data_IF_742632831637
#
_entry.id   IF_742632831637
#
_cell.length_a   1.000
_cell.length_b   1.000
_cell.length_c   1.000
_cell.angle_alpha   90.00
_cell.angle_beta   90.00
_cell.angle_gamma   90.00
#
_symmetry.space_group_name_H-M   'P 1'
#
loop_
_entity.id
_entity.type
_entity.pdbx_description
1 polymer ?
#
# COMPACT_ATOMS: atom_id res chain seq x y z
N UNK A 1 7.60 -17.32 10.78
CA UNK A 1 9.32 -17.55 10.33
C UNK A 1 10.12 -18.13 11.35
N UNK A 2 10.62 -18.87 10.63
CA UNK A 2 11.92 -19.64 11.27
C UNK A 2 13.50 -19.59 11.51
N UNK A 3 13.10 -18.83 13.16
CA UNK A 3 14.75 -18.77 13.43
C UNK A 3 14.80 -19.71 13.79
N UNK A 4 16.36 -20.35 13.78
CA UNK A 4 17.04 -21.94 15.09
C UNK A 4 16.03 -21.37 16.10
N UNK A 5 15.21 -22.11 16.57
CA UNK A 5 14.38 -22.46 18.41
C UNK A 5 15.91 -21.59 19.05
N UNK A 6 16.66 -21.99 19.03
CA UNK A 6 17.62 -22.00 19.92
C UNK A 6 18.39 -20.51 19.91
N UNK A 7 18.06 -19.72 18.51
CA UNK A 7 18.66 -18.66 18.86
C UNK A 7 17.68 -17.64 19.15
N UNK A 8 16.29 -18.00 18.86
CA UNK A 8 14.86 -17.27 19.52
C UNK A 8 15.65 -16.85 21.15
N UNK A 9 15.55 -18.33 21.48
CA UNK A 9 15.83 -18.64 23.02
C UNK A 9 16.64 -17.31 23.58
N UNK A 10 17.59 -17.61 22.94
CA UNK A 10 19.02 -16.80 23.78
C UNK A 10 18.11 -15.08 23.48
N UNK A 11 17.96 -14.87 22.44
CA UNK A 11 16.98 -12.97 22.08
C UNK A 11 16.52 -12.85 23.12
N UNK A 12 15.55 -13.88 23.45
CA UNK A 12 14.28 -13.75 24.59
C UNK A 12 14.84 -13.59 25.69
N UNK A 13 16.12 -14.04 26.45
CA UNK A 13 16.45 -14.51 27.17
C UNK A 13 17.94 -12.96 27.35
N UNK A 14 18.01 -12.28 26.63
CA UNK A 14 18.84 -11.35 26.64
C UNK A 14 17.85 -9.96 26.51
N UNK A 15 16.38 -10.00 26.21
CA UNK A 15 15.64 -9.06 26.59
C UNK A 15 15.03 -8.74 25.21
N UNK A 16 15.86 -8.94 23.87
CA UNK A 16 15.16 -8.71 22.62
C UNK A 16 14.18 -9.44 22.34
N UNK A 17 12.67 -8.57 22.92
CA UNK A 17 11.33 -9.33 22.57
C UNK A 17 10.54 -8.47 21.87
N UNK A 18 10.78 -7.32 21.14
CA UNK A 18 10.65 -6.80 19.46
C UNK A 18 11.61 -6.28 18.92
N UNK A 19 10.84 -5.95 17.76
CA UNK A 19 11.37 -5.59 16.23
C UNK A 19 11.93 -4.34 16.66
N UNK A 20 11.41 -3.15 17.68
CA UNK A 20 12.13 -2.06 17.76
C UNK A 20 13.54 -2.27 18.59
N UNK A 21 13.04 -3.02 19.68
CA UNK A 21 14.32 -3.24 20.75
C UNK A 21 15.53 -3.64 19.76
N UNK A 22 15.58 -4.51 18.51
CA UNK A 22 16.50 -4.66 17.91
C UNK A 22 17.09 -4.14 16.56
N UNK A 23 16.33 -3.04 16.54
CA UNK A 23 16.22 -2.11 15.39
C UNK A 23 17.33 -1.04 15.76
N UNK A 24 17.28 -0.58 16.81
CA UNK A 24 17.91 0.37 17.79
C UNK A 24 18.77 -0.02 18.31
N UNK A 25 19.00 -1.08 19.02
CA UNK A 25 20.25 -1.49 19.74
C UNK A 25 21.55 -1.60 19.04
N UNK A 26 21.48 -1.68 17.95
CA UNK A 26 22.84 -1.70 16.82
C UNK A 26 22.64 -0.57 16.29
N UNK A 27 23.69 0.49 16.57
CA UNK A 27 23.57 1.89 15.92
C UNK A 27 23.89 2.10 14.25
N UNK A 28 24.83 1.01 13.96
CA UNK A 28 25.66 0.94 12.77
C UNK A 28 26.10 -0.38 12.63
N UNK A 29 25.97 -0.31 10.86
CA UNK A 29 26.81 -2.15 10.71
C UNK A 29 27.69 -2.24 10.86
N UNK A 30 28.83 -1.44 11.44
CA UNK A 30 30.20 -2.08 11.68
C UNK A 30 29.65 -3.00 13.39
N UNK A 31 28.33 -2.39 13.78
CA UNK A 31 28.42 -2.57 15.34
C UNK A 31 27.03 -3.79 15.24
N UNK A 32 27.15 -4.03 14.29
CA UNK A 32 26.17 -5.58 13.72
C UNK A 32 26.67 -7.00 13.66
N UNK A 33 28.25 -6.56 13.15
CA UNK A 33 29.03 -7.94 13.30
C UNK A 33 29.49 -8.06 15.27
N UNK A 34 29.55 -7.58 15.65
CA UNK A 34 30.40 -7.52 16.90
C UNK A 34 28.82 -7.85 17.54
N UNK A 35 27.53 -6.93 17.57
CA UNK A 35 26.25 -8.11 18.32
C UNK A 35 26.29 -9.56 17.75
N UNK A 36 26.43 -9.83 16.47
CA UNK A 36 25.79 -10.67 15.70
C UNK A 36 26.63 -12.38 16.64
N UNK A 37 28.23 -11.33 17.06
CA UNK A 37 28.97 -12.80 17.66
C UNK A 37 28.93 -12.30 19.37
N UNK A 38 28.34 -11.81 19.82
CA UNK A 38 27.98 -12.23 21.01
C UNK A 38 26.65 -12.82 21.31
N UNK A 39 25.90 -12.77 20.22
CA UNK A 39 24.70 -13.55 20.46
C UNK A 39 24.47 -15.26 19.81
N UNK A 40 25.91 -15.13 19.10
CA UNK A 40 26.43 -16.42 18.53
C UNK A 40 27.06 -17.28 19.57
N UNK A 41 27.57 -16.15 19.91
CA UNK A 41 29.34 -16.88 20.72
C UNK A 41 29.93 -17.33 19.77
N UNK A 42 31.54 -17.48 20.11
CA UNK A 42 32.87 -18.40 19.40
C UNK A 42 32.70 -19.65 20.43
N UNK A 43 33.14 -20.45 19.23
CA UNK A 43 33.50 -21.87 19.80
C UNK A 43 34.93 -21.62 19.97
N UNK A 44 35.27 -22.70 21.10
CA UNK A 44 36.67 -22.40 21.96
C UNK A 44 37.63 -22.67 20.69
N UNK A 45 38.60 -21.96 20.47
CA UNK A 45 39.57 -22.77 19.56
C UNK A 45 39.58 -22.16 17.82
N UNK A 46 38.23 -21.23 17.75
CA UNK A 46 38.34 -20.75 16.26
C UNK A 46 38.72 -19.27 15.66
N UNK A 47 39.22 -19.59 14.34
CA UNK A 47 39.53 -18.16 14.05
C UNK A 47 38.24 -16.84 14.40
N UNK A 48 38.51 -15.63 14.82
CA UNK A 48 38.08 -14.65 15.10
C UNK A 48 36.83 -14.09 13.85
N UNK A 49 36.46 -15.00 12.86
CA UNK A 49 35.56 -14.59 11.93
C UNK A 49 34.99 -15.68 11.80
N UNK A 50 35.20 -16.73 12.28
CA UNK A 50 34.43 -18.00 12.50
C UNK A 50 32.37 -18.40 12.82
N UNK A 51 32.52 -17.26 13.61
CA UNK A 51 31.03 -16.89 14.09
C UNK A 51 30.32 -16.62 13.54
N UNK A 52 30.76 -15.20 12.58
CA UNK A 52 30.53 -14.79 11.64
C UNK A 52 29.71 -15.16 10.46
N UNK A 53 30.10 -16.61 10.02
CA UNK A 53 30.19 -16.96 9.09
C UNK A 53 29.07 -18.58 9.06
N UNK A 54 28.21 -18.52 10.04
CA UNK A 54 27.24 -19.64 10.47
C UNK A 54 25.84 -19.21 10.20
N UNK A 55 25.06 -19.62 9.56
CA UNK A 55 23.89 -19.86 9.69
C UNK A 55 22.83 -19.21 10.48
N UNK A 56 23.31 -18.75 12.08
CA UNK A 56 22.81 -17.97 12.74
C UNK A 56 23.31 -16.58 12.57
N UNK A 57 24.53 -16.49 12.56
CA UNK A 57 24.90 -15.12 11.80
C UNK A 57 24.16 -14.18 10.65
N UNK A 58 23.90 -15.11 9.93
CA UNK A 58 23.09 -14.75 8.45
C UNK A 58 21.76 -14.51 9.18
N UNK A 59 20.72 -15.08 9.65
CA UNK A 59 19.65 -15.11 10.51
C UNK A 59 19.46 -13.80 11.15
N UNK A 60 20.37 -13.40 12.08
CA UNK A 60 20.64 -12.15 12.65
C UNK A 60 20.67 -11.25 11.79
N UNK A 61 21.63 -11.09 10.27
CA UNK A 61 21.78 -9.55 10.16
C UNK A 61 20.31 -9.72 8.98
N UNK A 62 20.16 -10.90 8.74
CA UNK A 62 18.65 -10.73 7.67
C UNK A 62 17.37 -9.91 8.82
N UNK A 63 17.82 -10.63 10.20
CA UNK A 63 16.63 -10.18 10.91
C UNK A 63 16.67 -8.78 11.28
N UNK A 64 17.94 -8.63 11.68
CA UNK A 64 18.08 -7.11 11.63
C UNK A 64 17.99 -5.96 11.01
N UNK A 65 18.06 -6.17 9.70
CA UNK A 65 17.85 -5.54 8.18
C UNK A 65 16.01 -5.68 8.18
N UNK A 66 15.80 -6.73 8.37
CA UNK A 66 13.91 -6.51 8.45
C UNK A 66 13.58 -5.92 9.26
N UNK A 67 14.37 -5.85 10.68
CA UNK A 67 13.64 -4.63 11.47
C UNK A 67 14.08 -3.42 11.30
N UNK A 68 14.89 -2.76 10.71
CA UNK A 68 15.73 -1.68 10.69
C UNK A 68 14.65 -1.13 9.01
N UNK A 69 14.30 -1.93 8.40
CA UNK A 69 13.28 -1.43 7.01
C UNK A 69 11.97 -1.22 7.45
N UNK A 70 11.15 -1.93 8.50
CA UNK A 70 9.89 -1.69 8.81
C UNK A 70 9.72 -0.56 10.28
N UNK A 71 10.95 -0.49 10.74
CA UNK A 71 11.13 0.75 11.87
C UNK A 71 11.47 2.12 10.92
N UNK A 72 12.24 1.99 9.87
CA UNK A 72 12.40 3.04 9.10
C UNK A 72 11.22 3.74 8.49
N UNK A 73 10.13 2.69 8.49
CA UNK A 73 8.37 2.90 7.94
C UNK A 73 7.98 3.80 8.75
N UNK A 74 8.26 3.39 10.26
CA UNK A 74 7.37 4.58 11.25
C UNK A 74 7.48 5.45 11.96
N UNK A 75 6.59 6.32 11.14
CA UNK A 75 6.32 7.55 11.55
C UNK A 75 5.51 7.18 13.46
N UNK A 76 4.97 8.09 13.77
CA UNK A 76 4.06 7.52 14.88
C UNK A 76 2.77 6.50 14.95
N UNK A 77 3.04 5.43 15.40
CA UNK A 77 1.94 4.19 14.71
C UNK A 77 0.57 4.64 14.63
N UNK A 78 0.19 4.33 13.63
CA UNK A 78 -1.27 3.85 13.36
C UNK A 78 -1.74 2.60 13.12
N UNK A 79 -2.53 2.16 14.17
CA UNK A 79 -2.35 0.72 13.97
C UNK A 79 -3.75 0.47 12.80
N UNK A 80 -2.79 -0.16 11.95
CA UNK A 80 -3.20 -0.85 10.50
C UNK A 80 -3.57 -2.13 10.82
N UNK A 81 -4.64 -2.49 11.43
CA UNK A 81 -5.78 -3.84 11.32
C UNK A 81 -6.31 -4.44 10.32
N UNK A 82 -5.08 -4.81 9.68
CA UNK A 82 -5.72 -5.32 8.00
C UNK A 82 -6.21 -6.52 8.46
N UNK A 83 -7.62 -6.75 7.88
CA UNK A 83 -7.90 -8.07 7.78
C UNK A 83 -7.00 -9.46 7.13
N UNK A 84 -6.61 -10.26 7.98
CA UNK A 84 -6.35 -11.60 7.43
C UNK A 84 -6.51 -11.93 5.56
N UNK A 85 -5.63 -12.11 5.02
CA UNK A 85 -5.68 -12.61 4.01
C UNK A 85 -6.68 -13.90 3.70
N UNK A 86 -7.62 -13.71 2.96
CA UNK A 86 -8.54 -14.65 2.70
C UNK A 86 -7.72 -16.02 1.88
N UNK A 87 -8.22 -16.70 1.46
CA UNK A 87 -7.70 -17.76 0.29
C UNK A 87 -7.49 -17.72 -0.86
N UNK A 88 -6.34 -17.89 -1.40
CA UNK A 88 -5.94 -18.02 -3.10
C UNK A 88 -6.47 -16.63 -3.76
N UNK A 89 -5.13 -15.29 -3.93
CA UNK A 89 -4.92 -14.37 -4.83
C UNK A 89 -4.95 -15.38 -5.92
N UNK A 90 -6.48 -14.64 -6.75
CA UNK A 90 -6.54 -15.16 -8.10
C UNK A 90 -5.93 -13.79 -8.62
N UNK A 91 -5.06 -14.41 -9.82
CA UNK A 91 -4.00 -13.76 -10.63
C UNK A 91 -4.77 -13.76 -12.39
N UNK A 92 -5.44 -12.83 -12.70
CA UNK A 92 -5.50 -13.11 -13.66
C UNK A 92 -4.60 -13.18 -14.95
N UNK A 93 -5.24 -14.46 -15.96
CA UNK A 93 -4.06 -14.88 -16.77
C UNK A 93 -4.04 -13.41 -17.63
N UNK A 94 -3.10 -14.05 -19.02
CA UNK A 94 -3.26 -12.79 -20.01
C UNK A 94 -4.01 -12.98 -20.95
N UNK A 95 -4.72 -14.12 -20.95
CA UNK A 95 -5.74 -14.21 -22.21
C UNK A 95 -7.24 -14.14 -21.11
N UNK A 96 -7.35 -13.87 -20.11
CA UNK A 96 -8.39 -13.03 -19.41
C UNK A 96 -8.28 -11.91 -19.40
N UNK A 97 -6.90 -10.88 -19.59
CA UNK A 97 -6.91 -9.37 -19.09
C UNK A 97 -7.24 -9.15 -21.09
N UNK A 98 -6.49 -10.00 -21.97
CA UNK A 98 -6.65 -9.47 -23.61
C UNK A 98 -8.64 -9.24 -23.41
N UNK A 99 -9.58 -10.46 -22.61
CA UNK A 99 -10.97 -10.30 -23.07
C UNK A 99 -11.47 -9.21 -22.39
N UNK A 100 -10.72 -8.60 -20.87
CA UNK A 100 -11.46 -7.70 -20.46
C UNK A 100 -10.81 -6.20 -21.40
N UNK A 101 -9.74 -6.53 -21.83
CA UNK A 101 -9.39 -5.32 -23.06
C UNK A 101 -10.53 -5.35 -24.31
N UNK A 102 -10.46 -6.45 -24.75
CA UNK A 102 -11.62 -6.18 -25.96
C UNK A 102 -12.87 -6.20 -25.46
N UNK A 103 -13.55 -6.13 -24.57
CA UNK A 103 -14.72 -5.56 -24.29
C UNK A 103 -14.37 -4.43 -24.13
N UNK A 104 -13.79 -3.95 -23.20
CA UNK A 104 -13.31 -2.26 -22.97
C UNK A 104 -12.97 -1.51 -24.59
N UNK A 105 -12.32 -1.74 -25.29
CA UNK A 105 -12.52 -1.43 -26.56
C UNK A 105 -13.43 -1.40 -27.71
N UNK A 106 -14.57 -2.13 -27.59
CA UNK A 106 -15.95 -2.40 -27.81
C UNK A 106 -16.81 -1.22 -27.27
N UNK A 107 -16.57 -0.78 -26.26
CA UNK A 107 -17.35 0.06 -25.22
C UNK A 107 -17.30 1.63 -25.43
N UNK A 108 -15.79 1.61 -25.50
CA UNK A 108 -14.87 2.86 -25.40
C UNK A 108 -13.74 2.83 -26.83
N UNK A 109 -14.37 2.95 -27.55
CA UNK A 109 -13.54 2.78 -29.46
C UNK A 109 -12.94 4.24 -29.49
N UNK A 110 -12.80 4.99 -28.65
CA UNK A 110 -12.04 6.07 -28.76
C UNK A 110 -11.48 6.47 -27.74
N UNK A 111 -11.16 5.47 -26.84
CA UNK A 111 -9.87 5.48 -25.54
C UNK A 111 -8.50 4.58 -25.85
N UNK A 112 -7.98 5.04 -25.68
CA UNK A 112 -6.41 4.61 -25.51
C UNK A 112 -5.82 4.66 -24.19
N UNK A 113 -6.05 3.32 -23.57
CA UNK A 113 -5.25 2.07 -22.93
C UNK A 113 -3.90 2.31 -22.94
N UNK A 114 -2.73 3.69 -22.16
CA UNK A 114 -1.56 2.72 -22.23
C UNK A 114 -0.84 2.19 -21.06
N UNK A 115 0.36 1.93 -20.93
CA UNK A 115 0.77 1.02 -20.37
C UNK A 115 0.80 0.95 -18.80
N UNK A 116 1.29 2.47 -18.67
CA UNK A 116 1.20 3.44 -17.59
C UNK A 116 0.35 3.72 -16.76
N UNK A 117 -1.48 3.70 -17.49
CA UNK A 117 -2.78 3.79 -16.62
C UNK A 117 -2.96 2.64 -16.93
N UNK A 118 -3.28 1.29 -17.33
CA UNK A 118 -3.32 0.06 -17.32
C UNK A 118 -3.15 -0.85 -15.99
N UNK A 119 -4.38 -0.57 -15.51
CA UNK A 119 -4.31 -1.80 -14.03
C UNK A 119 -3.60 -3.00 -14.12
N UNK A 120 -2.53 -3.35 -13.06
CA UNK A 120 -1.97 -4.68 -12.81
C UNK A 120 -2.83 -5.88 -13.11
N UNK A 121 -2.56 -7.22 -13.04
CA UNK A 121 -3.42 -8.33 -12.79
C UNK A 121 -3.81 -8.28 -11.49
N UNK A 122 -2.35 -8.25 -10.29
CA UNK A 122 -3.33 -8.37 -8.86
C UNK A 122 -4.14 -6.99 -8.11
N UNK A 123 -4.01 -6.03 -9.12
CA UNK A 123 -5.10 -4.85 -8.66
C UNK A 123 -6.49 -4.82 -9.57
N UNK A 124 -6.60 -5.48 -10.30
CA UNK A 124 -8.01 -5.96 -11.37
C UNK A 124 -8.52 -7.05 -10.28
N UNK A 125 -7.43 -8.19 -10.19
CA UNK A 125 -8.42 -9.12 -9.16
C UNK A 125 -9.07 -8.59 -7.89
N UNK A 126 -8.23 -7.67 -6.94
CA UNK A 126 -8.77 -6.97 -5.67
C UNK A 126 -10.29 -6.18 -5.90
N UNK A 127 -9.92 -5.56 -7.44
CA UNK A 127 -11.35 -4.46 -7.84
C UNK A 127 -12.60 -5.27 -8.12
N UNK A 128 -12.08 -6.95 -8.95
CA UNK A 128 -12.95 -7.54 -8.86
C UNK A 128 -14.13 -8.50 -7.64
N UNK A 129 -12.98 -8.60 -6.87
CA UNK A 129 -13.62 -9.08 -5.37
C UNK A 129 -14.47 -8.25 -4.86
N UNK A 130 -14.00 -6.70 -4.87
CA UNK A 130 -15.03 -5.43 -4.18
C UNK A 130 -16.08 -5.01 -4.96
N UNK A 131 -16.23 -5.38 -6.37
CA UNK A 131 -17.55 -5.33 -7.25
C UNK A 131 -18.31 -6.52 -7.06
N UNK A 132 -17.45 -8.05 -6.88
CA UNK A 132 -18.55 -9.05 -6.79
C UNK A 132 -19.30 -8.82 -5.29
N UNK A 133 -18.37 -8.57 -4.21
CA UNK A 133 -18.93 -8.33 -2.86
C UNK A 133 -19.73 -7.38 -2.95
N UNK A 134 -20.08 -6.57 -3.81
CA UNK A 134 -21.14 -5.39 -3.83
C UNK A 134 -20.97 -4.18 -2.59
N UNK A 135 -19.76 -4.13 -2.33
CA UNK A 135 -18.91 -3.56 -1.39
C UNK A 135 -17.88 -3.18 -1.76
N UNK A 136 -17.72 -1.83 -2.11
CA UNK A 136 -16.65 -1.15 -2.88
C UNK A 136 -16.03 0.13 -1.66
N UNK A 137 -14.41 -0.58 -1.03
CA UNK A 137 -13.94 -0.26 -0.19
C UNK A 137 -12.90 0.18 -0.64
N UNK A 138 -12.15 1.24 0.37
CA UNK A 138 -10.91 1.83 -0.05
C UNK A 138 -9.80 1.45 -0.46
N UNK A 139 -9.59 1.38 -1.54
CA UNK A 139 -7.68 0.52 -2.14
C UNK A 139 -6.80 1.59 -1.95
N UNK A 140 -6.14 1.11 -0.85
CA UNK A 140 -4.56 1.91 -0.88
C UNK A 140 -3.94 2.13 -1.93
N UNK A 141 -3.63 3.20 -2.02
CA UNK A 141 -2.77 4.01 -3.61
C UNK A 141 -1.45 2.77 -3.73
N UNK A 142 -0.86 2.59 -2.86
CA UNK A 142 0.40 1.14 -2.86
C UNK A 142 -0.23 0.35 -3.41
N UNK A 143 -1.53 -0.18 -3.34
CA UNK A 143 -2.13 -1.63 -3.90
C UNK A 143 -2.78 -1.29 -5.32
N UNK A 144 -2.53 -0.17 -5.72
CA UNK A 144 -3.17 0.58 -7.23
C UNK A 144 -2.40 0.08 -8.50
N UNK A 145 -1.12 -0.90 -8.30
CA UNK A 145 -0.40 -0.92 -9.24
C UNK A 145 -1.02 -0.63 -11.18
N UNK A 146 -0.16 -0.47 -12.06
CA UNK A 146 0.30 -0.29 -13.14
C UNK A 146 0.20 -1.93 -13.99
N UNK A 147 0.22 -2.07 -15.23
CA UNK A 147 1.21 -3.11 -15.44
C UNK A 147 2.45 -2.92 -16.13
N UNK A 148 2.65 -1.72 -16.10
CA UNK A 148 4.12 -1.17 -16.59
C UNK A 148 5.05 -1.62 -14.80
N UNK A 149 3.96 -1.37 -13.66
CA UNK A 149 5.09 -1.67 -12.18
C UNK A 149 4.98 -2.83 -12.24
N UNK A 150 3.83 -3.76 -12.74
CA UNK A 150 4.13 -5.08 -12.47
C UNK A 150 4.86 -5.93 -13.22
N UNK A 151 5.19 -5.36 -14.83
CA UNK A 151 6.72 -5.66 -15.56
C UNK A 151 7.84 -5.39 -15.16
N UNK A 152 8.40 -4.23 -14.35
CA UNK A 152 9.35 -3.56 -13.92
C UNK A 152 9.30 -4.73 -12.60
N UNK A 153 8.25 -5.08 -11.50
CA UNK A 153 8.54 -5.85 -10.51
C UNK A 153 8.84 -7.65 -11.04
N UNK A 154 8.56 -8.21 -11.82
CA UNK A 154 8.76 -9.33 -12.54
C UNK A 154 10.04 -9.03 -13.06
N UNK A 155 10.29 -8.29 -13.74
CA UNK A 155 12.14 -7.94 -14.39
C UNK A 155 12.67 -8.51 -13.25
N UNK A 156 12.42 -7.02 -12.21
CA UNK A 156 13.66 -7.19 -11.10
C UNK A 156 13.72 -8.49 -10.24
N UNK A 157 12.74 -9.03 -10.23
CA UNK A 157 12.96 -10.93 -9.79
C UNK A 157 13.29 -11.85 -10.44
N UNK A 158 13.43 -11.53 -12.20
CA UNK A 158 14.24 -12.47 -12.85
C UNK A 158 15.65 -13.02 -12.14
N UNK A 159 15.80 -13.97 -11.82
CA UNK A 159 17.24 -14.77 -11.21
C UNK A 159 17.89 -14.23 -13.03
N UNK A 160 19.14 -13.44 -12.72
CA UNK A 160 19.98 -13.51 -13.47
C UNK A 160 21.20 -13.77 -13.55
N UNK A 161 21.39 -14.88 -12.27
CA UNK A 161 22.71 -15.33 -11.40
C UNK A 161 22.42 -16.51 -10.57
N UNK A 162 22.95 -17.35 -10.76
CA UNK A 162 23.01 -18.39 -9.58
C UNK A 162 22.55 -18.48 -8.13
N UNK A 163 23.08 -17.53 -7.86
CA UNK A 163 23.17 -17.10 -6.16
C UNK A 163 21.76 -16.43 -6.41
N UNK A 164 21.14 -16.01 -7.06
CA UNK A 164 20.04 -14.98 -7.02
C UNK A 164 18.57 -16.72 -7.34
N UNK A 165 18.95 -17.35 -8.25
CA UNK A 165 18.39 -18.60 -8.17
C UNK A 165 18.46 -19.42 -6.72
N UNK A 166 19.01 -19.50 -6.16
CA UNK A 166 19.66 -20.30 -5.44
C UNK A 166 18.49 -19.48 -4.04
N UNK A 167 18.67 -17.84 -4.21
CA UNK A 167 18.01 -17.28 -3.03
C UNK A 167 16.77 -17.50 -3.46
N UNK A 168 16.14 -17.66 -4.58
CA UNK A 168 14.76 -18.13 -5.09
C UNK A 168 14.50 -19.54 -3.93
N UNK A 169 15.19 -20.54 -4.46
CA UNK A 169 14.69 -21.53 -4.02
C UNK A 169 14.78 -21.59 -2.48
N UNK A 170 15.84 -20.79 -2.05
CA UNK A 170 15.71 -20.52 -0.20
C UNK A 170 14.19 -20.15 0.46
N UNK A 171 13.54 -19.36 -0.40
CA UNK A 171 12.31 -18.54 -0.31
C UNK A 171 11.13 -19.21 -0.62
N UNK A 172 11.16 -20.34 -1.59
CA UNK A 172 10.06 -21.32 -1.09
C UNK A 172 9.34 -22.03 -0.04
N UNK A 173 8.13 -21.32 0.27
CA UNK A 173 7.40 -21.28 1.20
C UNK A 173 6.70 -19.61 2.11
N UNK A 174 7.78 -19.00 1.80
CA UNK A 174 7.84 -17.63 2.03
C UNK A 174 6.20 -16.85 1.64
N UNK A 175 5.77 -16.12 2.72
CA UNK A 175 4.75 -15.21 1.59
C UNK A 175 4.76 -14.56 0.24
N UNK A 176 4.53 -14.97 -0.66
CA UNK A 176 5.08 -14.08 -1.78
C UNK A 176 4.77 -12.31 -1.72
N UNK A 177 5.76 -11.95 -2.00
CA UNK A 177 6.06 -10.25 -2.00
C UNK A 177 4.62 -10.02 -2.86
N UNK A 178 4.03 -8.83 -2.98
CA UNK A 178 3.06 -8.25 -3.54
C UNK A 178 3.46 -7.25 -4.54
N UNK A 179 3.22 -7.25 -5.84
CA UNK A 179 3.85 -6.06 -6.91
C UNK A 179 2.62 -4.79 -5.93
N UNK A 180 3.54 -3.89 -5.89
CA UNK A 180 2.74 -2.64 -4.91
C UNK A 180 3.75 -1.31 -6.03
N UNK A 181 2.42 -0.39 -6.01
CA UNK A 181 3.03 0.99 -6.52
C UNK A 181 3.83 1.73 -5.69
N UNK A 182 4.73 2.19 -6.59
CA UNK A 182 5.71 3.82 -5.93
C UNK A 182 4.96 4.58 -5.55
N UNK A 183 4.55 5.18 -4.38
CA UNK A 183 4.24 6.48 -4.11
C UNK A 183 5.14 7.57 -3.57
N UNK A 184 5.05 8.72 -4.57
CA UNK A 184 6.27 9.33 -4.37
C UNK A 184 6.08 10.02 -3.33
N UNK A 185 7.25 10.49 -2.24
CA UNK A 185 6.89 11.36 -1.22
C UNK A 185 7.02 12.92 -1.53
N UNK A 186 7.94 13.25 -2.37
CA UNK A 186 8.61 14.39 -3.03
C UNK A 186 7.87 14.70 -4.22
N UNK A 187 7.54 16.14 -4.50
CA UNK A 187 7.56 16.75 -5.96
C UNK A 187 6.09 17.12 -6.08
N UNK A 188 5.35 18.06 -7.38
CA UNK A 188 4.14 17.91 -7.70
C UNK A 188 3.04 16.28 -6.89
N UNK A 189 1.95 17.44 -6.82
CA UNK A 189 0.97 16.40 -5.86
C UNK A 189 0.04 16.30 -7.34
N UNK A 190 -0.64 17.00 -7.94
CA UNK A 190 -1.54 16.69 -8.70
C UNK A 190 -1.35 15.59 -10.00
N UNK A 191 0.23 15.45 -10.45
CA UNK A 191 0.17 14.11 -11.37
C UNK A 191 -0.02 13.26 -10.66
N UNK A 192 0.58 12.91 -9.44
CA UNK A 192 0.34 11.70 -8.31
C UNK A 192 -1.01 11.12 -8.07
N UNK A 193 -2.14 12.02 -7.67
CA UNK A 193 -2.88 11.69 -7.54
C UNK A 193 -3.96 11.77 -8.50
N UNK A 194 -3.65 12.40 -9.50
CA UNK A 194 -4.29 11.96 -10.81
C UNK A 194 -4.26 10.75 -11.73
N UNK A 195 -2.82 10.18 -11.83
CA UNK A 195 -2.10 8.36 -11.74
C UNK A 195 -2.94 7.90 -11.27
N UNK A 196 -2.87 7.77 -9.67
CA UNK A 196 -3.99 6.69 -8.98
C UNK A 196 -5.75 6.72 -8.98
N UNK A 197 -6.22 7.62 -9.22
CA UNK A 197 -7.34 8.52 -10.12
C UNK A 197 -7.31 7.07 -11.23
N UNK A 198 -6.91 7.29 -12.31
CA UNK A 198 -6.91 6.96 -13.68
C UNK A 198 -7.06 5.50 -13.00
N UNK A 199 -5.81 4.76 -12.52
CA UNK A 199 -5.87 3.33 -12.18
C UNK A 199 -7.35 3.08 -11.95
N UNK A 200 -7.28 3.57 -10.93
CA UNK A 200 -8.76 3.16 -10.30
C UNK A 200 -9.78 3.17 -11.29
N UNK A 201 -10.17 4.01 -12.06
CA UNK A 201 -10.97 4.07 -13.22
C UNK A 201 -10.98 3.32 -14.09
N UNK A 202 -9.70 2.83 -14.84
CA UNK A 202 -9.78 1.88 -15.49
C UNK A 202 -10.05 0.71 -15.11
N UNK A 203 -9.69 0.56 -13.80
CA UNK A 203 -9.83 -1.25 -13.54
C UNK A 203 -11.37 -1.08 -13.17
N UNK A 204 -12.22 -0.21 -12.92
CA UNK A 204 -13.57 -0.29 -12.50
C UNK A 204 -14.10 -0.40 -13.47
N UNK A 205 -13.76 0.01 -14.83
CA UNK A 205 -14.32 0.44 -15.63
C UNK A 205 -14.13 -1.12 -16.66
N UNK A 206 -12.87 -1.77 -16.83
CA UNK A 206 -12.72 -2.94 -17.46
C UNK A 206 -13.71 -3.90 -16.35
N UNK A 207 -13.81 -4.05 -15.35
CA UNK A 207 -14.98 -4.61 -15.05
C UNK A 207 -16.22 -4.61 -14.88
N UNK A 208 -16.86 -3.24 -15.58
CA UNK A 208 -18.32 -2.82 -16.23
C UNK A 208 -18.63 -2.51 -14.91
N UNK A 209 -17.73 -2.05 -13.43
CA UNK A 209 -18.44 -1.57 -12.20
C UNK A 209 -19.09 -0.26 -12.32
N UNK A 210 -18.61 0.56 -13.19
CA UNK A 210 -19.30 1.99 -13.95
C UNK A 210 -18.60 2.47 -14.91
N UNK A 211 -19.52 2.98 -15.42
CA UNK A 211 -19.18 4.13 -16.82
C UNK A 211 -18.00 5.17 -16.53
N UNK A 212 -17.22 4.68 -17.97
CA UNK A 212 -16.10 5.81 -17.82
C UNK A 212 -16.11 6.98 -17.40
N UNK A 213 -16.93 7.40 -17.73
CA UNK A 213 -17.57 9.01 -18.46
C UNK A 213 -18.09 9.20 -16.88
N UNK A 214 -18.45 8.63 -16.10
CA UNK A 214 -19.02 9.53 -14.62
C UNK A 214 -17.84 8.64 -13.72
N UNK A 215 -16.93 7.73 -13.55
CA UNK A 215 -16.38 7.55 -12.94
C UNK A 215 -14.96 9.24 -13.75
N UNK A 216 -14.98 9.59 -14.73
CA UNK A 216 -14.29 10.59 -15.05
C UNK A 216 -14.30 11.90 -14.79
N UNK A 217 -15.77 12.43 -14.59
CA UNK A 217 -16.25 13.70 -14.07
C UNK A 217 -16.20 13.29 -12.40
N UNK A 218 -16.20 12.64 -11.93
CA UNK A 218 -15.95 12.02 -10.14
C UNK A 218 -14.37 12.41 -10.05
N UNK A 219 -13.23 12.09 -10.65
CA UNK A 219 -11.58 12.07 -10.58
C UNK A 219 -11.90 13.82 -10.39
N UNK A 220 -12.07 14.44 -11.67
CA UNK A 220 -11.98 15.74 -12.21
C UNK A 220 -12.40 16.50 -11.02
N UNK A 221 -13.59 16.31 -10.31
CA UNK A 221 -14.30 17.07 -9.33
C UNK A 221 -13.49 16.73 -7.95
N UNK A 222 -13.11 15.59 -7.90
CA UNK A 222 -12.06 15.24 -6.56
C UNK A 222 -10.85 15.97 -7.16
N UNK A 223 -10.33 16.06 -7.94
CA UNK A 223 -8.63 16.74 -8.00
C UNK A 223 -9.05 18.16 -7.83
N UNK A 224 -10.12 19.18 -8.42
CA UNK A 224 -10.84 20.63 -8.48
C UNK A 224 -10.48 20.96 -7.08
N UNK A 225 -11.46 19.95 -5.90
CA UNK A 225 -11.63 20.38 -4.43
C UNK A 225 -9.87 19.65 -3.82
N UNK A 226 -9.01 18.87 -3.56
CA UNK A 226 -8.12 18.22 -3.32
C UNK A 226 -7.01 19.36 -3.44
N UNK A 227 -7.40 19.86 -4.70
CA UNK A 227 -5.91 20.89 -5.42
C UNK A 227 -6.11 21.96 -5.32
N UNK A 228 -7.21 22.18 -4.21
CA UNK A 228 -8.25 23.97 -4.48
C UNK A 228 -7.07 24.42 -3.73
N UNK A 229 -6.42 25.73 -4.41
CA UNK A 229 -5.87 26.78 -3.40
C UNK A 229 -6.68 27.27 -2.30
N UNK A 230 -6.26 27.19 -1.08
CA UNK A 230 -7.22 27.60 0.25
C UNK A 230 -6.91 29.38 -0.35
N UNK A 231 -8.21 29.75 0.12
CA UNK A 231 -8.71 31.04 0.19
C UNK A 231 -8.31 32.12 1.22
N UNK A 232 -7.98 31.39 2.41
CA UNK A 232 -7.04 32.07 3.71
C UNK A 232 -5.56 31.81 3.19
N UNK A 233 -5.14 32.90 2.95
CA UNK A 233 -3.23 32.93 2.43
C UNK A 233 -2.79 32.52 3.27
N UNK A 234 -3.26 32.08 4.89
CA UNK A 234 -2.43 31.77 6.19
C UNK A 234 -2.73 30.14 5.96
N UNK A 235 -3.01 29.72 5.34
CA UNK A 235 -3.31 28.33 4.98
C UNK A 235 -2.41 27.31 4.02
N UNK A 236 -1.94 26.34 4.60
CA UNK A 236 -1.03 25.25 3.36
C UNK A 236 -1.71 25.15 2.38
N UNK A 237 -1.56 24.45 0.91
CA UNK A 237 -2.40 23.89 0.36
C UNK A 237 -2.08 22.39 1.06
N UNK A 238 -2.75 21.70 0.72
CA UNK A 238 -2.69 20.49 1.17
C UNK A 238 -1.76 19.05 0.87
N UNK A 239 -1.08 19.01 1.48
CA UNK A 239 -0.35 17.28 1.44
C UNK A 239 -0.59 16.54 0.79
N UNK A 240 -0.28 15.58 0.38
CA UNK A 240 -0.08 14.64 -0.58
C UNK A 240 -0.88 13.45 0.60
N UNK A 241 -0.75 13.08 1.74
CA UNK A 241 -1.15 12.25 2.93
C UNK A 241 -2.68 12.66 3.26
N UNK A 242 -2.82 13.93 3.25
CA UNK A 242 -4.02 14.85 3.25
C UNK A 242 -5.12 14.43 2.06
N UNK A 243 -4.49 14.48 1.58
CA UNK A 243 -5.08 14.11 0.55
C UNK A 243 -5.30 12.84 -0.11
N UNK A 244 -4.37 11.49 0.34
CA UNK A 244 -4.97 10.09 0.45
C UNK A 244 -6.04 9.82 1.63
N UNK A 245 -6.07 10.69 3.13
CA UNK A 245 -6.70 10.60 4.07
C UNK A 245 -8.33 10.85 3.46
N UNK A 246 -8.34 11.86 2.57
CA UNK A 246 -9.23 12.55 2.24
C UNK A 246 -10.03 11.25 0.64
N UNK A 247 -9.47 10.82 -0.05
CA UNK A 247 -10.15 9.69 -0.72
C UNK A 247 -10.10 8.25 0.04
N UNK A 248 -9.61 7.75 1.00
CA UNK A 248 -10.02 7.25 1.97
C UNK A 248 -11.60 7.68 2.37
N UNK A 249 -11.53 8.59 3.02
CA UNK A 249 -13.02 8.96 3.44
C UNK A 249 -14.39 9.26 2.28
N UNK A 250 -13.88 9.02 1.05
CA UNK A 250 -14.96 9.39 0.35
C UNK A 250 -14.72 7.83 0.14
N UNK A 251 -14.38 7.13 -0.04
CA UNK A 251 -14.69 5.68 -0.13
C UNK A 251 -15.56 4.60 0.62
N UNK A 252 -14.91 5.28 2.19
CA UNK A 252 -15.67 4.92 3.18
C UNK A 252 -16.90 5.55 3.00
N UNK A 253 -17.42 6.79 2.87
CA UNK A 253 -19.03 7.53 2.66
C UNK A 253 -19.26 6.53 1.31
N UNK A 254 -18.56 6.14 0.22
CA UNK A 254 -19.77 5.20 -0.51
C UNK A 254 -19.87 3.67 -0.06
N UNK A 255 -19.02 3.28 0.70
CA UNK A 255 -19.35 1.68 0.91
C UNK A 255 -19.84 1.66 2.08
N UNK A 256 -20.49 2.83 2.53
CA UNK A 256 -21.51 3.26 3.80
C UNK A 256 -22.75 3.15 2.86
N UNK A 257 -23.27 3.83 1.80
CA UNK A 257 -24.19 4.04 1.40
C UNK A 257 -24.54 3.05 0.13
N UNK A 258 -23.82 2.09 -0.14
CA UNK A 258 -23.68 0.87 -0.65
C UNK A 258 -24.12 -0.46 -0.08
N UNK A 259 -23.75 0.06 1.72
CA UNK A 259 -23.82 -1.50 2.61
C UNK A 259 -25.28 -1.09 3.18
N UNK A 260 -25.76 0.30 3.42
CA UNK A 260 -27.03 0.40 4.24
C UNK A 260 -28.34 1.36 3.04
N UNK A 261 -28.13 1.22 1.55
CA UNK A 261 -29.00 1.67 1.01
C UNK A 261 -28.97 0.89 -0.05
N UNK A 262 -28.02 0.21 -0.41
CA UNK A 262 -27.84 -0.68 -1.63
C UNK A 262 -28.21 -0.07 -3.07
N UNK A 263 -27.24 0.54 -3.00
CA UNK A 263 -26.78 1.94 -4.41
C UNK A 263 -26.35 1.14 -5.13
N UNK A 264 -26.11 1.50 -6.40
CA UNK A 264 -25.14 1.26 -7.41
C UNK A 264 -23.92 1.98 -7.41
N UNK A 265 -22.51 1.40 -7.26
CA UNK A 265 -21.06 2.04 -7.63
C UNK A 265 -21.33 3.62 -7.74
N UNK A 266 -22.21 3.78 -8.94
CA UNK A 266 -21.98 5.17 -9.80
C UNK A 266 -22.71 5.79 -9.09
N UNK A 267 -24.09 5.32 -8.69
CA UNK A 267 -25.13 6.12 -7.87
C UNK A 267 -24.55 6.98 -6.91
N UNK A 268 -23.92 5.67 -5.73
CA UNK A 268 -23.13 6.03 -4.10
C UNK A 268 -22.08 6.96 -4.62
N UNK A 269 -21.42 6.83 -5.53
CA UNK A 269 -20.15 7.31 -5.74
C UNK A 269 -20.77 9.12 -6.02
N UNK A 270 -21.44 9.19 -7.40
CA UNK A 270 -22.30 10.52 -7.53
C UNK A 270 -22.99 11.38 -6.55
N UNK A 271 -23.60 10.87 -5.31
CA UNK A 271 -24.10 11.10 -3.85
C UNK A 271 -23.04 12.07 -3.62
N UNK A 272 -22.41 11.05 -3.08
CA UNK A 272 -20.91 11.37 -2.42
C UNK A 272 -20.33 12.98 -2.83
N UNK A 273 -19.82 12.70 -4.13
CA UNK A 273 -19.08 13.78 -5.21
C UNK A 273 -20.04 15.37 -5.39
N UNK A 274 -21.22 15.05 -5.75
CA UNK A 274 -21.98 15.72 -6.40
C UNK A 274 -23.54 16.36 -5.73
N UNK A 275 -23.84 15.39 -4.95
CA UNK A 275 -24.84 15.74 -4.02
C UNK A 275 -24.68 16.22 -2.49
N UNK A 276 -23.36 15.64 -2.05
CA UNK A 276 -22.76 16.20 -0.77
C UNK A 276 -21.60 16.78 -0.94
N UNK A 277 -21.18 17.96 -1.49
CA UNK A 277 -20.39 18.36 -1.62
C UNK A 277 -19.78 18.46 -0.15
N UNK A 278 -20.52 19.21 0.62
CA UNK A 278 -20.17 19.77 1.82
C UNK A 278 -19.76 18.74 2.85
N UNK A 279 -20.02 18.07 2.85
CA UNK A 279 -20.11 16.60 4.19
C UNK A 279 -18.70 16.21 3.43
N UNK A 280 -18.77 16.02 2.34
CA UNK A 280 -17.02 15.42 1.44
C UNK A 280 -16.35 16.43 1.56
N UNK A 281 -16.57 17.63 1.50
CA UNK A 281 -15.31 18.81 1.16
C UNK A 281 -15.07 19.34 3.10
N UNK A 282 -15.72 18.75 3.69
CA UNK A 282 -15.65 19.04 5.72
C UNK A 282 -14.91 17.61 6.01
N UNK A 283 -14.85 16.79 4.65
CA UNK A 283 -13.85 15.40 5.75
C UNK A 283 -12.69 15.72 5.13
N UNK A 284 -12.28 16.90 4.20
CA UNK A 284 -11.12 17.41 3.53
C UNK A 284 -10.59 18.19 4.64
N UNK A 285 -11.25 19.16 5.06
CA UNK A 285 -11.13 20.28 6.01
C UNK A 285 -10.47 19.75 7.01
N UNK A 286 -11.50 18.62 7.95
CA UNK A 286 -11.12 17.74 9.17
C UNK A 286 -9.64 17.20 8.43
N UNK A 287 -9.11 16.26 7.67
CA UNK A 287 -8.04 16.01 7.32
C UNK A 287 -7.23 17.02 7.49
N UNK A 288 -6.97 17.66 6.80
CA UNK A 288 -6.25 19.05 6.73
C UNK A 288 -5.60 19.62 8.54
N UNK A 289 -6.61 19.64 8.77
CA UNK A 289 -6.93 20.44 10.44
C UNK A 289 -5.93 19.40 11.47
N UNK A 290 -6.40 18.07 11.51
CA UNK A 290 -6.08 17.23 11.98
C UNK A 290 -4.32 16.71 11.81
N UNK A 291 -3.79 17.11 10.97
CA UNK A 291 -2.66 17.08 10.79
C UNK A 291 -1.77 18.14 11.34
N UNK A 292 -2.56 19.10 12.07
CA UNK A 292 -1.88 20.30 13.19
C UNK A 292 -2.50 19.84 14.87
N UNK A 293 -2.82 18.86 15.18
CA UNK A 293 -3.15 18.73 16.29
C UNK A 293 -2.39 18.59 17.32
N UNK A 294 -2.18 20.24 17.90
CA UNK A 294 -2.27 20.62 19.10
C UNK A 294 -3.50 21.21 19.35
N UNK A 295 -4.38 20.30 20.21
CA UNK A 295 -5.83 20.80 20.75
C UNK A 295 -6.47 21.41 19.63
N UNK A 296 -8.44 21.37 19.27
CA UNK A 296 -9.13 20.72 20.60
C UNK A 296 -10.46 20.04 20.28
N UNK A 297 -10.77 19.39 21.20
CA UNK A 297 -12.15 19.02 21.34
C UNK A 297 -13.23 19.87 20.64
N UNK A 298 -13.90 19.43 19.73
CA UNK A 298 -15.21 19.99 20.05
C UNK A 298 -16.15 19.10 19.55
N UNK A 299 -17.14 18.34 20.54
CA UNK A 299 -18.44 17.75 20.85
C UNK A 299 -19.57 17.97 19.30
N UNK A 300 -20.05 17.48 18.79
CA UNK A 300 -21.59 17.01 18.85
C UNK A 300 -22.06 16.74 19.57
N UNK A 301 -22.64 17.21 20.42
CA UNK A 301 -23.81 16.90 21.41
C UNK A 301 -25.18 17.66 21.00
N UNK A 302 -26.12 16.86 20.88
CA UNK A 302 -27.69 17.13 20.81
C UNK A 302 -27.93 18.65 21.51
N UNK A 303 -29.20 19.15 20.55
CA UNK A 303 -30.38 19.53 20.72
C UNK A 303 -31.01 19.83 20.08
#
# INVERSE_FOLDING_TARGET
MALPSALLDTLVDKGFNSMALLAFAVPDEAALEHFTVSIVGRPLGADPSAPLLTADAAALRRLYNLCKSECAGVGPAQPSALPPAGPGKRIFSKEEIAELMQKFMKAYPSELVRNDIMPSSPFLALVREHLDSKRFSWIPWRLRSSAFDEERFLEQRRPRTDAKLLTRLLQEGQPEEECTASVPQSGPVEPIVRRFWDLLMYAVALHDGAHLLHLRKAAEKFLSIALAVPSDRNMRPPSLQEIAEADRALWIGVASIQADQGWSLTDALAEMIFARPDVYTAFIGAAIETGDASCSSCCIGCQ
#
